data_IF_153274853438
#
_entry.id   IF_153274853438
#
_cell.length_a   1.000
_cell.length_b   1.000
_cell.length_c   1.000
_cell.angle_alpha   90.00
_cell.angle_beta   90.00
_cell.angle_gamma   90.00
#
_symmetry.space_group_name_H-M   'P 1'
#
loop_
_entity.id
_entity.type
_entity.pdbx_description
1 polymer ?
#
# COMPACT_ATOMS: atom_id res chain seq x y z
N UNK A 1 8.64 -13.25 -1.81
CA UNK A 1 9.16 -12.60 -0.61
C UNK A 1 9.91 -11.26 -1.07
N UNK A 2 10.81 -12.15 -2.03
CA UNK A 2 11.59 -11.12 -2.59
C UNK A 2 11.68 -9.75 -3.52
N UNK A 3 10.78 -10.36 -4.21
CA UNK A 3 9.92 -9.34 -5.17
C UNK A 3 9.44 -8.35 -4.69
N UNK A 4 8.38 -8.64 -3.38
CA UNK A 4 7.57 -7.61 -3.10
C UNK A 4 8.66 -6.02 -2.29
N UNK A 5 9.62 -7.21 -1.58
CA UNK A 5 10.19 -6.48 -0.82
C UNK A 5 11.39 -5.30 -1.94
N UNK A 6 11.63 -5.48 -3.38
CA UNK A 6 11.94 -4.95 -4.48
C UNK A 6 10.80 -3.77 -4.51
N UNK A 7 9.91 -4.12 -5.26
CA UNK A 7 8.95 -2.99 -5.55
C UNK A 7 8.75 -2.18 -4.77
N UNK A 8 8.61 -2.41 -2.97
CA UNK A 8 8.85 -1.41 -2.29
C UNK A 8 9.99 -0.44 -1.89
N UNK A 9 10.61 -1.30 -2.58
CA UNK A 9 12.33 -0.07 -2.15
C UNK A 9 11.84 0.87 -3.21
N UNK A 10 11.51 0.41 -4.28
CA UNK A 10 11.53 1.54 -5.23
C UNK A 10 10.70 2.69 -5.14
N UNK A 11 9.63 2.93 -4.14
CA UNK A 11 8.59 4.01 -4.14
C UNK A 11 8.19 3.95 -2.77
N UNK A 12 8.37 5.45 -2.29
CA UNK A 12 7.88 6.10 -0.76
C UNK A 12 6.80 5.42 -0.01
N UNK A 13 5.54 5.43 -0.92
CA UNK A 13 4.39 4.31 -0.90
C UNK A 13 4.08 3.64 -2.15
N UNK A 14 3.85 2.59 -1.73
CA UNK A 14 3.24 1.44 -2.84
C UNK A 14 1.68 0.65 -2.01
N UNK A 15 1.25 0.41 -2.98
CA UNK A 15 -0.03 -0.13 -3.13
C UNK A 15 -0.02 -1.77 -3.69
N UNK A 16 -0.65 -2.60 -3.32
CA UNK A 16 -0.94 -3.44 -4.35
C UNK A 16 -2.55 -3.75 -4.38
N UNK A 17 -3.17 -4.17 -5.43
CA UNK A 17 -4.42 -3.67 -5.82
C UNK A 17 -4.79 -5.45 -6.73
N UNK A 18 -5.95 -5.20 -6.88
CA UNK A 18 -6.61 -5.67 -8.02
C UNK A 18 -7.95 -5.06 -8.62
N UNK A 19 -7.82 -6.06 -10.09
CA UNK A 19 -8.79 -4.89 -10.77
C UNK A 19 -10.01 -4.85 -10.38
N UNK A 20 -10.83 -3.84 -9.96
CA UNK A 20 -12.14 -3.81 -9.53
C UNK A 20 -12.53 -3.80 -7.97
N UNK A 21 -11.23 -3.80 -7.14
CA UNK A 21 -11.12 -3.54 -5.53
C UNK A 21 -12.07 -1.73 -5.51
N UNK A 22 -12.73 -1.83 -4.97
CA UNK A 22 -13.50 -0.58 -4.73
C UNK A 22 -12.61 -0.35 -3.29
N UNK A 23 -12.30 -0.74 -2.04
CA UNK A 23 -11.65 -0.74 -1.16
C UNK A 23 -9.92 -0.28 -1.55
N UNK A 24 -9.48 -0.61 -2.37
CA UNK A 24 -8.16 -0.42 -3.10
C UNK A 24 -8.01 1.26 -3.52
N UNK A 25 -9.64 1.58 -4.54
CA UNK A 25 -9.30 2.59 -5.00
C UNK A 25 -9.61 4.13 -3.63
N UNK A 26 -10.40 3.36 -2.89
CA UNK A 26 -10.89 4.82 -1.92
C UNK A 26 -9.23 4.77 -1.42
N UNK A 27 -8.60 3.57 -0.50
CA UNK A 27 -7.28 4.04 -0.37
C UNK A 27 -6.11 4.45 -0.79
N UNK A 28 -6.07 4.70 -2.37
CA UNK A 28 -5.31 5.20 -3.22
C UNK A 28 -5.47 6.59 -3.57
N UNK A 29 -7.12 7.20 -3.32
CA UNK A 29 -7.36 8.46 -3.18
C UNK A 29 -7.22 8.86 -2.01
N UNK A 30 -7.33 8.22 -0.98
CA UNK A 30 -6.71 8.94 0.25
C UNK A 30 -5.51 9.42 0.36
N UNK A 31 -4.85 8.31 0.23
CA UNK A 31 -3.03 8.90 -0.20
C UNK A 31 -3.15 9.98 -0.86
N UNK A 32 -3.57 10.02 -2.04
CA UNK A 32 -3.58 11.16 -3.01
C UNK A 32 -3.92 12.04 -2.44
N UNK A 33 -4.99 11.98 -1.99
CA UNK A 33 -5.31 13.30 -0.91
C UNK A 33 -4.91 13.92 -0.21
N UNK A 34 -3.67 13.71 0.52
CA UNK A 34 -2.73 14.09 1.45
C UNK A 34 -1.06 14.64 0.02
N UNK A 35 -1.38 14.78 -1.27
CA UNK A 35 -0.51 15.15 -2.20
C UNK A 35 0.68 14.35 -2.26
N UNK A 36 0.40 12.53 -1.72
CA UNK A 36 1.33 11.68 -2.13
C UNK A 36 1.38 10.98 -3.51
N UNK A 37 1.86 10.71 -4.01
CA UNK A 37 1.60 9.57 -5.42
C UNK A 37 2.78 7.81 -5.05
N UNK A 38 1.74 7.50 -4.56
CA UNK A 38 1.41 6.00 -4.62
C UNK A 38 1.81 5.00 -5.70
N UNK A 39 2.69 4.50 -5.91
CA UNK A 39 2.71 3.43 -7.16
C UNK A 39 1.64 1.85 -6.70
N UNK A 40 0.89 2.09 -7.86
CA UNK A 40 0.05 1.09 -7.17
C UNK A 40 0.18 -0.11 -8.32
N UNK A 41 0.42 -1.67 -7.75
CA UNK A 41 0.49 -2.27 -8.62
C UNK A 41 -0.56 -3.79 -8.49
N UNK A 42 -1.52 -3.64 -9.37
CA UNK A 42 -2.37 -4.45 -9.95
C UNK A 42 -2.41 -6.10 -9.91
N UNK A 43 -1.81 -6.48 -9.01
CA UNK A 43 -1.47 -8.42 -8.64
C UNK A 43 -2.48 -9.05 -9.96
N UNK A 44 -3.49 -8.88 -10.34
CA UNK A 44 -4.29 -9.74 -10.84
C UNK A 44 -3.93 -9.36 -12.65
N UNK A 45 -2.86 -8.33 -12.97
CA UNK A 45 -2.28 -8.09 -14.25
C UNK A 45 -1.33 -8.68 -14.24
N UNK A 46 -0.57 -8.60 -12.91
CA UNK A 46 0.77 -8.85 -13.31
C UNK A 46 1.12 -10.70 -13.38
N UNK A 47 2.05 -10.78 -13.86
CA UNK A 47 2.63 -12.29 -14.16
C UNK A 47 2.86 -13.24 -13.22
N UNK A 48 3.40 -12.52 -12.00
CA UNK A 48 4.38 -12.94 -10.87
C UNK A 48 2.92 -12.41 -10.07
N UNK A 49 1.70 -12.29 -9.81
CA UNK A 49 0.52 -11.59 -8.98
C UNK A 49 0.23 -12.63 -8.46
N UNK A 50 0.28 -14.01 -8.21
CA UNK A 50 0.10 -14.88 -7.41
C UNK A 50 0.76 -15.30 -6.15
N UNK A 51 2.13 -15.11 -6.79
CA UNK A 51 3.40 -15.19 -5.42
C UNK A 51 3.43 -13.84 -4.71
N UNK A 52 3.22 -12.48 -5.49
CA UNK A 52 3.40 -11.72 -4.32
C UNK A 52 2.13 -11.29 -3.61
N UNK A 53 1.22 -12.20 -4.15
CA UNK A 53 -0.37 -12.32 -3.47
C UNK A 53 0.46 -13.11 -1.99
N UNK A 54 0.76 -14.68 -2.41
CA UNK A 54 0.45 -15.34 -1.50
C UNK A 54 1.75 -14.78 -0.21
N UNK A 55 2.84 -13.67 -0.66
CA UNK A 55 3.60 -13.14 0.08
C UNK A 55 3.16 -12.06 1.16
N UNK A 56 2.04 -11.35 0.32
CA UNK A 56 1.22 -10.67 1.17
C UNK A 56 0.31 -10.96 2.27
N UNK A 57 -0.33 -12.09 1.86
CA UNK A 57 -0.59 -13.52 2.72
C UNK A 57 -0.14 -13.46 4.13
N UNK A 58 1.23 -14.09 3.67
CA UNK A 58 2.35 -14.55 4.25
C UNK A 58 2.74 -13.09 5.76
N UNK A 59 2.47 -11.70 5.00
CA UNK A 59 2.95 -10.67 6.04
C UNK A 59 1.52 -10.03 6.68
N UNK A 60 0.40 -11.24 6.71
CA UNK A 60 -0.48 -10.48 7.43
C UNK A 60 -1.59 -10.16 6.59
N UNK A 61 -1.36 -9.64 5.16
CA UNK A 61 -2.50 -9.08 4.94
C UNK A 61 -3.47 -9.95 4.51
N UNK A 62 -4.88 -9.86 5.25
CA UNK A 62 -5.71 -10.54 5.05
C UNK A 62 -7.52 -9.72 5.04
N UNK A 63 -8.32 -9.82 3.87
CA UNK A 63 -7.55 -9.98 2.15
C UNK A 63 -6.48 -9.37 1.94
N UNK A 64 -5.78 -9.96 1.38
CA UNK A 64 -4.61 -9.73 0.55
C UNK A 64 -4.62 -8.55 -0.41
N UNK A 65 -5.06 -7.53 -0.68
CA UNK A 65 -5.84 -6.46 -1.33
C UNK A 65 -6.84 -5.57 -0.38
N UNK A 66 -6.56 -4.27 -0.41
CA UNK A 66 -5.38 -3.37 -0.66
C UNK A 66 -4.40 -4.01 0.47
N UNK A 67 -2.83 -3.93 0.04
CA UNK A 67 -1.77 -4.23 0.99
C UNK A 67 -1.03 -2.37 0.79
N UNK A 68 -1.20 -1.59 1.91
CA UNK A 68 0.27 -0.29 1.90
C UNK A 68 1.20 -0.97 2.46
N UNK A 69 2.02 0.16 2.07
CA UNK A 69 3.56 0.13 2.41
C UNK A 69 3.72 1.87 2.37
N UNK A 70 4.28 2.49 3.48
CA UNK A 70 4.57 3.33 3.23
C UNK A 70 6.23 3.42 3.90
N UNK A 71 7.50 3.98 3.50
CA UNK A 71 8.43 4.15 3.94
C UNK A 71 9.24 2.75 4.11
N UNK A 72 9.08 2.09 3.06
CA UNK A 72 9.46 0.46 3.17
C UNK A 72 8.44 -0.46 4.18
N UNK A 73 7.67 -0.05 5.37
CA UNK A 73 7.00 -1.20 6.13
C UNK A 73 5.91 -0.95 5.46
N UNK A 74 5.09 -2.12 6.51
CA UNK A 74 3.93 -2.76 5.47
C UNK A 74 2.96 -1.97 6.86
N UNK A 75 2.48 -0.99 6.19
CA UNK A 75 1.09 -0.60 7.37
C UNK A 75 -0.16 -1.51 7.67
N UNK A 76 -0.48 -2.56 6.84
CA UNK A 76 -1.78 -3.56 6.66
C UNK A 76 -2.85 -3.34 5.26
N UNK A 77 -3.76 -3.39 5.46
CA UNK A 77 -4.45 -3.54 4.24
C UNK A 77 -5.34 -2.30 4.93
N UNK A 78 -7.00 -1.94 3.99
CA UNK A 78 -7.88 -1.01 4.23
C UNK A 78 -8.10 -0.67 5.81
N UNK A 79 -8.28 -1.70 6.92
CA UNK A 79 -8.79 -1.36 7.90
C UNK A 79 -7.39 -0.28 8.79
N UNK A 80 -6.28 -0.94 8.75
CA UNK A 80 -5.19 -0.39 9.51
C UNK A 80 -4.89 0.53 8.69
N UNK A 81 -4.77 0.90 7.44
CA UNK A 81 -4.54 2.36 7.01
C UNK A 81 -5.71 3.64 7.18
N UNK A 82 -6.88 2.92 7.01
CA UNK A 82 -8.15 4.08 7.87
C UNK A 82 -8.01 4.16 9.25
N UNK A 83 -7.55 3.46 10.22
CA UNK A 83 -7.07 3.45 11.59
C UNK A 83 -6.04 4.32 11.84
N UNK A 84 -4.77 4.16 10.96
CA UNK A 84 -3.39 5.28 11.27
C UNK A 84 -4.05 6.81 10.55
N UNK A 85 -5.28 6.84 9.75
CA UNK A 85 -5.74 7.95 9.24
C UNK A 85 -6.76 8.84 10.45
N UNK A 86 -7.59 8.19 10.80
CA UNK A 86 -8.60 8.54 11.99
C UNK A 86 -7.78 9.22 13.49
N UNK A 87 -6.44 8.30 13.59
CA UNK A 87 -5.78 8.53 14.62
C UNK A 87 -4.62 9.41 14.60
N UNK A 88 -4.56 10.21 13.15
CA UNK A 88 -4.04 11.08 12.62
C UNK A 88 -2.72 11.12 12.26
N UNK A 89 -1.97 9.59 12.39
CA UNK A 89 -1.15 8.98 11.92
C UNK A 89 -0.44 8.79 11.04
N UNK A 90 -1.29 8.93 9.81
CA UNK A 90 -1.13 8.58 8.62
C UNK A 90 -0.20 9.33 8.14
N UNK A 91 -0.61 11.13 7.89
CA UNK A 91 0.01 12.27 7.54
C UNK A 91 1.68 12.42 7.99
N UNK A 92 2.01 11.67 8.92
CA UNK A 92 2.97 12.29 9.73
C UNK A 92 4.37 10.94 9.20
N UNK A 93 3.57 9.93 9.06
CA UNK A 93 4.17 8.80 8.19
C UNK A 93 4.54 8.75 7.02
N UNK A 94 3.66 9.33 5.88
CA UNK A 94 3.84 9.56 4.64
C UNK A 94 5.16 10.72 4.65
N UNK A 95 5.33 11.57 5.30
CA UNK A 95 6.15 12.78 5.32
C UNK A 95 7.33 11.93 5.83
N UNK A 96 7.74 11.16 6.69
CA UNK A 96 8.48 10.10 7.20
C UNK A 96 8.93 9.94 6.38
N UNK A 97 8.23 8.99 5.72
CA UNK A 97 8.77 8.16 3.87
C UNK A 97 8.93 9.32 2.65
N UNK A 98 9.75 10.89 2.83
CA UNK A 98 9.12 11.92 2.04
C UNK A 98 8.17 11.10 0.64
N UNK A 99 7.03 10.85 1.03
CA UNK A 99 6.08 10.70 -0.03
C UNK A 99 5.41 11.98 0.25
N UNK A 100 5.36 12.74 1.34
CA UNK A 100 4.33 14.50 0.53
C UNK A 100 6.07 15.64 1.36
N UNK A 101 5.78 16.48 1.00
CA UNK A 101 6.39 17.69 1.66
C UNK A 101 5.44 18.24 2.51
N UNK A 102 6.02 19.11 3.30
CA UNK A 102 5.70 20.15 3.84
C UNK A 102 6.48 21.54 4.44
#
# INVERSE_FOLDING_TARGET
MERVKEVVAQSPVVIFSKSGCCMSHTIMILIRGFGANPAVYELDRLPNGVEMEKALIGLGCNPSVPAVFVGRNFMGGSHEVMSLNIQGKLKPLLIKANAIWM
#
